data_IF_794558865623
#
_entry.id   IF_794558865623
#
_cell.length_a   1.000
_cell.length_b   1.000
_cell.length_c   1.000
_cell.angle_alpha   90.00
_cell.angle_beta   90.00
_cell.angle_gamma   90.00
#
_symmetry.space_group_name_H-M   'P 1'
#
loop_
_entity.id
_entity.type
_entity.pdbx_description
1 polymer ?
#
# COMPACT_ATOMS: atom_id res chain seq x y z
N UNK A 1 -43.19 16.16 17.46
CA UNK A 1 -42.26 14.57 17.89
C UNK A 1 -41.16 14.71 17.58
N UNK A 2 -40.30 15.06 17.59
CA UNK A 2 -38.87 15.25 16.77
C UNK A 2 -38.06 14.02 16.99
N UNK A 3 -37.54 13.90 15.37
CA UNK A 3 -36.80 12.84 15.08
C UNK A 3 -35.65 13.25 15.47
N UNK A 4 -35.04 11.43 16.28
CA UNK A 4 -33.83 11.44 17.00
C UNK A 4 -32.94 11.48 15.74
N UNK A 5 -31.72 12.31 16.03
CA UNK A 5 -30.50 12.79 15.29
C UNK A 5 -29.81 11.19 14.85
N UNK A 6 -29.44 11.02 13.79
CA UNK A 6 -28.28 9.37 13.27
C UNK A 6 -27.11 9.80 13.94
N UNK A 7 -26.78 8.98 14.82
CA UNK A 7 -25.53 8.83 15.61
C UNK A 7 -24.05 8.51 14.25
N UNK A 8 -23.13 9.90 13.97
CA UNK A 8 -22.10 9.81 13.47
C UNK A 8 -21.55 8.32 13.77
N UNK A 9 -21.60 7.86 12.36
CA UNK A 9 -21.11 6.62 12.29
C UNK A 9 -19.55 6.43 12.04
N UNK A 10 -19.08 7.38 11.63
CA UNK A 10 -17.30 8.11 11.50
C UNK A 10 -16.49 7.57 12.81
N UNK A 11 -16.79 7.32 14.08
CA UNK A 11 -15.94 7.54 14.82
C UNK A 11 -15.02 5.88 15.13
N UNK A 12 -13.92 5.89 14.94
CA UNK A 12 -12.81 4.51 15.39
C UNK A 12 -13.38 3.47 14.82
N UNK A 13 -12.99 3.08 13.40
CA UNK A 13 -13.08 1.59 13.26
C UNK A 13 -11.74 0.62 13.41
N UNK A 14 -10.36 1.47 14.21
CA UNK A 14 -9.28 1.25 14.35
C UNK A 14 -8.90 1.20 15.97
N UNK A 15 -8.23 -0.19 16.23
CA UNK A 15 -7.03 0.39 17.30
C UNK A 15 -5.85 0.17 17.33
N UNK A 16 -5.44 1.03 18.34
CA UNK A 16 -4.05 0.86 18.61
C UNK A 16 -3.60 0.23 19.22
N UNK A 17 -2.78 -1.03 18.91
CA UNK A 17 -2.12 -1.58 20.04
C UNK A 17 -0.86 -1.24 20.53
N UNK A 18 -1.21 -1.17 21.52
CA UNK A 18 0.06 0.12 22.15
C UNK A 18 1.21 -1.61 22.52
N UNK A 19 0.71 -2.55 22.79
CA UNK A 19 1.03 -3.66 23.83
C UNK A 19 2.09 -4.55 22.60
N UNK A 20 1.60 -4.69 21.53
CA UNK A 20 1.93 -4.98 20.59
C UNK A 20 3.50 -4.12 19.83
N UNK A 21 3.30 -3.19 19.88
CA UNK A 21 4.24 -1.95 19.25
C UNK A 21 5.26 -2.70 20.92
N UNK A 22 4.82 -2.36 22.15
CA UNK A 22 6.26 -2.69 23.43
C UNK A 22 6.85 -3.69 22.83
N UNK A 23 6.12 -5.64 22.41
CA UNK A 23 6.35 -6.78 22.43
C UNK A 23 7.52 -6.61 20.88
N UNK A 24 7.41 -5.90 20.28
CA UNK A 24 7.52 -5.81 19.03
C UNK A 24 9.06 -5.20 19.42
N UNK A 25 9.13 -3.82 20.18
CA UNK A 25 10.65 -3.50 20.39
C UNK A 25 11.38 -3.98 21.17
N UNK A 26 10.83 -4.90 22.10
CA UNK A 26 11.79 -5.88 23.00
C UNK A 26 12.12 -6.78 22.10
N UNK A 27 11.24 -7.32 21.19
CA UNK A 27 11.98 -8.54 20.25
C UNK A 27 13.35 -7.60 19.46
N UNK A 28 13.01 -6.67 18.82
CA UNK A 28 13.91 -5.98 18.02
C UNK A 28 15.02 -5.23 18.90
N UNK A 29 15.35 -5.31 19.91
CA UNK A 29 16.47 -4.93 20.82
C UNK A 29 16.79 -5.98 20.92
N UNK A 30 16.62 -7.10 20.26
CA UNK A 30 18.08 -8.01 20.72
C UNK A 30 18.67 -8.71 19.02
N UNK A 31 18.00 -8.18 17.86
CA UNK A 31 18.56 -8.04 17.12
C UNK A 31 19.87 -7.07 16.77
N UNK A 32 20.55 -7.52 16.36
CA UNK A 32 21.85 -6.48 15.48
C UNK A 32 21.11 -5.79 14.24
N UNK A 33 21.99 -4.61 13.90
CA UNK A 33 21.32 -3.69 12.73
C UNK A 33 21.29 -4.49 11.44
N UNK A 34 22.63 -5.65 11.26
CA UNK A 34 22.71 -6.43 9.93
C UNK A 34 21.23 -7.03 9.83
N UNK A 35 21.05 -7.78 11.07
CA UNK A 35 20.26 -9.29 11.19
C UNK A 35 18.85 -8.33 10.89
N UNK A 36 18.79 -6.79 11.39
CA UNK A 36 17.16 -6.42 11.39
C UNK A 36 16.99 -5.61 9.21
N UNK A 37 17.86 -5.45 8.43
CA UNK A 37 18.51 -4.99 7.54
C UNK A 37 18.32 -6.40 6.52
N UNK A 38 18.89 -7.28 6.77
CA UNK A 38 19.07 -8.91 6.02
C UNK A 38 17.07 -8.92 6.53
N UNK A 39 16.18 -9.22 7.58
CA UNK A 39 15.08 -9.17 7.48
C UNK A 39 13.89 -7.97 6.59
N UNK A 40 14.29 -7.22 6.54
CA UNK A 40 13.69 -6.19 5.86
C UNK A 40 13.77 -6.49 4.55
N UNK A 41 15.22 -6.75 3.92
CA UNK A 41 15.39 -7.02 2.61
C UNK A 41 14.40 -8.31 2.35
N UNK A 42 14.77 -9.37 2.88
CA UNK A 42 14.15 -11.04 2.46
C UNK A 42 13.02 -10.37 2.26
N UNK A 43 11.79 -9.64 3.25
CA UNK A 43 10.68 -9.15 2.32
C UNK A 43 10.21 -8.40 2.14
N UNK A 44 10.88 -7.54 0.98
CA UNK A 44 10.46 -6.84 0.15
C UNK A 44 11.24 -7.31 -1.35
N UNK A 45 11.91 -8.40 -1.02
CA UNK A 45 12.62 -9.60 -1.94
C UNK A 45 11.67 -10.36 -2.41
N UNK A 46 10.91 -10.82 -1.52
CA UNK A 46 9.66 -11.72 -1.16
C UNK A 46 8.32 -11.16 -2.08
N UNK A 47 8.08 -9.78 -1.54
CA UNK A 47 7.18 -8.86 -2.44
C UNK A 47 7.47 -8.80 -3.56
N UNK A 48 8.48 -8.75 -4.33
CA UNK A 48 9.28 -8.33 -5.71
C UNK A 48 8.46 -9.65 -6.32
N UNK A 49 9.24 -10.80 -5.51
CA UNK A 49 8.90 -12.24 -6.06
C UNK A 49 7.25 -12.29 -6.16
N UNK A 50 6.54 -12.20 -5.58
CA UNK A 50 5.25 -12.22 -5.37
C UNK A 50 4.55 -11.45 -6.04
N UNK A 51 4.72 -10.67 -6.56
CA UNK A 51 4.24 -9.22 -7.46
C UNK A 51 4.90 -9.65 -9.19
N UNK A 52 6.03 -10.64 -8.98
CA UNK A 52 6.23 -11.35 -10.54
C UNK A 52 5.29 -12.21 -11.01
N UNK A 53 4.93 -12.87 -9.62
CA UNK A 53 3.78 -14.03 -9.89
C UNK A 53 2.57 -13.64 -10.09
N UNK A 54 2.22 -12.57 -9.58
CA UNK A 54 0.78 -12.20 -9.84
C UNK A 54 0.55 -11.46 -10.92
N UNK A 55 1.79 -10.98 -11.93
CA UNK A 55 1.73 -10.50 -13.08
C UNK A 55 1.54 -11.62 -14.38
N UNK A 56 2.19 -12.57 -13.97
CA UNK A 56 2.46 -14.10 -14.80
C UNK A 56 1.16 -14.66 -14.85
N UNK A 57 0.60 -14.54 -13.75
CA UNK A 57 -1.33 -15.00 -13.30
C UNK A 57 -0.82 -16.31 -12.52
N UNK A 58 0.24 -16.77 -11.74
CA UNK A 58 0.71 -18.16 -11.37
C UNK A 58 -0.22 -17.51 -9.70
N UNK A 59 -0.40 -16.29 -8.82
CA UNK A 59 -1.01 -15.70 -8.21
C UNK A 59 -2.21 -14.91 -8.51
N UNK A 60 -3.33 -15.54 -7.93
CA UNK A 60 -4.52 -14.61 -8.41
C UNK A 60 -4.75 -13.03 -7.27
N UNK A 61 -4.45 -13.30 -6.15
CA UNK A 61 -4.48 -11.92 -5.21
C UNK A 61 -3.23 -11.86 -4.02
N UNK A 62 -2.77 -10.52 -4.05
CA UNK A 62 -2.21 -10.46 -3.15
C UNK A 62 -2.68 -9.03 -2.07
N UNK A 63 -2.37 -8.96 -0.73
CA UNK A 63 -2.25 -8.11 0.36
C UNK A 63 -1.11 -7.71 0.79
N UNK A 64 -0.66 -6.52 0.39
CA UNK A 64 0.40 -5.75 1.10
C UNK A 64 0.36 -4.84 2.18
N UNK A 65 0.31 -5.25 3.12
CA UNK A 65 0.37 -4.13 4.66
C UNK A 65 1.24 -3.81 5.15
N UNK A 66 1.41 -2.85 5.89
CA UNK A 66 2.47 -2.08 6.61
C UNK A 66 2.50 -1.05 6.84
N UNK A 67 3.65 -0.09 7.41
CA UNK A 67 3.27 1.16 7.74
C UNK A 67 3.83 2.16 6.28
N UNK A 68 3.08 3.31 6.46
CA UNK A 68 3.08 4.21 5.46
C UNK A 68 4.24 4.66 4.90
N UNK A 69 4.78 5.02 3.80
CA UNK A 69 6.31 5.41 3.28
C UNK A 69 7.21 4.68 3.55
N UNK A 70 7.24 3.30 3.77
CA UNK A 70 7.91 2.13 3.56
C UNK A 70 8.33 1.63 2.27
N UNK A 71 7.70 2.35 1.42
CA UNK A 71 8.32 1.51 -0.16
C UNK A 71 7.58 0.68 -0.50
N UNK A 72 5.74 0.04 -0.49
CA UNK A 72 4.92 -0.76 -0.56
C UNK A 72 4.81 -0.38 -2.07
N UNK A 73 4.12 0.57 -2.47
CA UNK A 73 3.39 1.21 -3.88
C UNK A 73 4.26 1.64 -4.96
N UNK A 74 5.87 1.74 -4.64
CA UNK A 74 7.29 2.22 -5.55
C UNK A 74 7.51 0.58 -5.53
N UNK A 75 8.02 -0.58 -4.62
CA UNK A 75 8.33 -1.41 -5.34
C UNK A 75 7.32 -2.55 -6.19
N UNK A 76 6.10 -2.54 -5.56
CA UNK A 76 4.74 -3.02 -6.83
C UNK A 76 4.94 -2.58 -8.12
N UNK A 77 5.08 -1.16 -7.63
CA UNK A 77 4.94 -0.02 -9.32
C UNK A 77 5.75 -0.93 -9.92
N UNK A 78 7.41 -0.89 -9.54
CA UNK A 78 8.49 -0.85 -9.97
C UNK A 78 8.71 -2.22 -10.92
N UNK A 79 8.33 -3.21 -10.05
CA UNK A 79 8.06 -5.02 -10.92
C UNK A 79 7.16 -4.72 -12.11
N UNK A 80 5.79 -4.29 -12.08
CA UNK A 80 4.87 -4.01 -12.83
C UNK A 80 5.22 -3.41 -13.87
N UNK A 81 5.90 -1.96 -14.23
CA UNK A 81 6.49 -1.21 -14.93
C UNK A 81 7.65 -1.85 -16.11
N UNK A 82 8.62 -2.78 -15.41
CA UNK A 82 9.75 -3.28 -15.80
C UNK A 82 9.13 -4.49 -16.53
N UNK A 83 8.38 -5.19 -16.08
CA UNK A 83 7.81 -6.25 -17.46
C UNK A 83 6.48 -5.64 -18.47
N UNK A 84 5.98 -4.61 -18.23
CA UNK A 84 5.00 -4.01 -19.36
C UNK A 84 5.91 -3.25 -20.43
N UNK A 85 7.46 -2.79 -19.83
CA UNK A 85 7.85 -1.91 -21.16
C UNK A 85 7.86 -2.44 -22.29
N UNK A 86 8.08 -3.62 -22.72
CA UNK A 86 7.12 -4.57 -24.04
C UNK A 86 6.07 -3.60 -24.59
N UNK A 87 5.20 -3.86 -23.77
CA UNK A 87 4.07 -3.81 -23.61
C UNK A 87 3.79 -2.24 -24.39
N UNK A 88 4.39 -1.16 -23.74
CA UNK A 88 4.37 -0.12 -23.98
C UNK A 88 5.24 0.54 -25.17
N UNK A 89 6.02 -0.19 -25.39
CA UNK A 89 7.14 0.48 -26.66
C UNK A 89 6.20 -0.21 -28.05
N UNK A 90 5.70 -1.63 -27.90
CA UNK A 90 4.63 -2.02 -28.68
C UNK A 90 3.34 -1.15 -29.47
N UNK A 91 3.43 -0.54 -28.34
CA UNK A 91 1.78 0.61 -28.09
C UNK A 91 0.77 -0.07 -28.08
N UNK A 92 0.56 -1.01 -27.31
CA UNK A 92 -0.38 -1.94 -26.83
C UNK A 92 -0.86 -1.37 -25.59
N UNK A 93 -1.97 -1.64 -24.81
CA UNK A 93 -2.35 -1.12 -23.98
C UNK A 93 -1.97 -1.73 -23.19
N UNK A 94 -1.54 -0.75 -21.75
CA UNK A 94 -0.80 -1.91 -20.61
C UNK A 94 -1.81 -2.93 -19.66
N UNK A 95 -1.05 -4.13 -19.50
CA UNK A 95 -1.63 -4.84 -18.56
C UNK A 95 -1.64 -4.31 -17.11
N UNK A 96 -1.79 -3.63 -16.47
CA UNK A 96 -1.68 -3.07 -15.39
C UNK A 96 -2.07 -1.59 -15.19
N UNK A 97 -2.96 -1.40 -13.90
CA UNK A 97 -3.06 -0.16 -13.69
C UNK A 97 -3.08 -0.33 -11.97
N UNK A 98 -2.78 1.00 -11.50
CA UNK A 98 -2.60 1.44 -10.57
C UNK A 98 -3.36 2.51 -9.98
N UNK A 99 -4.21 1.63 -8.87
CA UNK A 99 -5.82 2.76 -8.99
C UNK A 99 -5.68 3.44 -7.32
N UNK A 100 -5.42 4.39 -7.46
CA UNK A 100 -5.53 5.03 -5.94
C UNK A 100 -6.90 6.54 -5.64
N UNK A 101 -7.06 6.05 -4.31
CA UNK A 101 -7.98 6.98 -3.68
C UNK A 101 -9.31 6.39 -3.55
N UNK A 102 -10.43 7.01 -3.37
CA UNK A 102 -11.91 6.18 -3.21
C UNK A 102 -12.55 5.99 -4.18
N UNK A 103 -12.84 4.75 -3.69
CA UNK A 103 -13.65 4.08 -4.88
C UNK A 103 -15.15 3.23 -4.47
N UNK A 104 -15.84 3.98 -5.62
CA UNK A 104 -17.55 2.88 -4.79
C UNK A 104 -17.65 1.84 -5.35
N UNK A 105 -18.54 0.33 -4.62
CA UNK A 105 -18.36 -0.92 -5.35
C UNK A 105 -18.92 -0.80 -6.81
N UNK A 106 -19.30 0.18 -7.39
CA UNK A 106 -19.95 0.27 -9.00
C UNK A 106 -18.44 0.37 -9.39
N UNK A 107 -17.85 1.49 -8.92
CA UNK A 107 -16.09 1.81 -9.70
C UNK A 107 -15.51 0.79 -9.22
N UNK A 108 -14.96 -0.66 -8.38
CA UNK A 108 -14.71 -1.25 -8.27
C UNK A 108 -15.40 -2.64 -9.29
N UNK A 109 -16.48 -2.61 -9.50
CA UNK A 109 -17.10 -3.53 -10.41
C UNK A 109 -16.49 -3.61 -11.82
N UNK A 110 -16.52 -2.21 -12.16
CA UNK A 110 -16.48 -1.78 -13.50
C UNK A 110 -14.70 -1.84 -13.95
N UNK A 111 -13.79 -1.89 -12.89
CA UNK A 111 -12.41 -1.82 -12.35
C UNK A 111 -11.85 -3.42 -12.72
N UNK A 112 -12.84 -4.33 -12.66
CA UNK A 112 -12.51 -5.48 -12.11
C UNK A 112 -12.76 -6.11 -14.05
N UNK A 113 -13.83 -5.45 -14.56
CA UNK A 113 -13.89 -5.89 -15.50
C UNK A 113 -13.11 -5.77 -16.84
N UNK A 114 -12.71 -3.92 -16.41
CA UNK A 114 -11.64 -3.59 -17.26
C UNK A 114 -10.45 -4.12 -17.54
N UNK A 115 -9.72 -5.17 -16.06
CA UNK A 115 -8.90 -5.91 -16.07
C UNK A 115 -9.17 -7.47 -15.94
N UNK A 116 -10.38 -7.85 -16.55
CA UNK A 116 -10.77 -9.45 -15.93
C UNK A 116 -10.19 -10.13 -17.25
N UNK A 117 -9.44 -9.70 -17.98
CA UNK A 117 -8.85 -10.65 -18.68
C UNK A 117 -7.44 -11.31 -18.24
N UNK A 118 -6.76 -12.10 -18.97
CA UNK A 118 -5.76 -13.23 -18.22
C UNK A 118 -4.56 -12.26 -18.15
N UNK A 119 -3.62 -12.38 -17.36
CA UNK A 119 -2.61 -11.93 -16.75
C UNK A 119 -2.99 -10.19 -16.88
N UNK A 120 -3.74 -9.66 -16.69
CA UNK A 120 -4.40 -7.73 -16.44
C UNK A 120 -4.21 -8.17 -14.89
N UNK A 121 -3.38 -7.09 -14.63
CA UNK A 121 -3.36 -6.92 -13.11
C UNK A 121 -3.79 -5.62 -12.79
N UNK A 122 -4.58 -5.74 -11.61
CA UNK A 122 -5.09 -4.22 -10.75
C UNK A 122 -4.75 -4.26 -9.76
N UNK A 123 -4.09 -2.84 -9.33
CA UNK A 123 -3.33 -2.29 -7.86
C UNK A 123 -4.43 -1.85 -7.27
N UNK A 124 -5.13 -1.73 -6.10
CA UNK A 124 -5.39 -1.07 -5.31
C UNK A 124 -5.06 -0.53 -4.78
N UNK A 125 -4.31 0.89 -4.32
CA UNK A 125 -3.34 1.76 -3.32
C UNK A 125 -4.05 2.31 -2.29
N UNK A 126 -3.67 2.36 -1.34
CA UNK A 126 -4.61 2.94 -0.50
C UNK A 126 -6.34 2.87 -0.95
N UNK A 127 -6.62 2.49 -1.38
CA UNK A 127 -8.11 1.89 -1.65
C UNK A 127 -8.97 1.47 -0.71
N UNK A 128 -8.55 2.03 0.84
CA UNK A 128 -9.34 1.39 1.81
C UNK A 128 -10.85 1.44 1.58
N UNK A 129 -11.45 2.19 0.87
CA UNK A 129 -13.04 2.38 0.97
C UNK A 129 -13.46 1.27 0.30
N UNK A 130 -13.13 0.14 -0.04
CA UNK A 130 -12.88 -1.00 -1.09
C UNK A 130 -12.89 -2.40 -0.10
N UNK A 131 -12.05 -2.08 1.19
CA UNK A 131 -11.65 -2.89 2.18
C UNK A 131 -13.00 -2.99 3.21
N UNK A 132 -13.56 -1.41 3.14
CA UNK A 132 -14.35 -1.35 4.29
C UNK A 132 -15.94 -1.21 4.29
N UNK A 133 -15.98 -1.66 2.67
CA UNK A 133 -17.31 -1.87 2.27
C UNK A 133 -18.11 -2.45 1.79
N UNK A 134 -18.88 -3.03 2.75
CA UNK A 134 -19.87 -4.48 2.97
C UNK A 134 -20.20 -5.07 1.05
N UNK A 135 -20.54 -4.09 0.20
CA UNK A 135 -21.24 -4.57 -0.63
C UNK A 135 -19.04 -4.73 -1.74
N UNK A 136 -18.45 -3.47 -1.84
CA UNK A 136 -16.92 -3.98 -2.08
C UNK A 136 -16.63 -5.51 -2.00
N UNK A 137 -16.54 -5.71 -0.85
CA UNK A 137 -16.23 -7.41 0.38
C UNK A 137 -16.90 -8.80 -0.33
N UNK A 138 -18.26 -8.02 -0.99
CA UNK A 138 -18.44 -9.43 -1.03
C UNK A 138 -18.26 -9.46 -3.02
N UNK A 139 -17.90 -8.66 -3.51
CA UNK A 139 -17.84 -8.49 -4.71
C UNK A 139 -16.04 -8.72 -4.90
N UNK A 140 -15.36 -9.05 -4.18
CA UNK A 140 -13.97 -8.83 -4.13
C UNK A 140 -14.21 -11.02 -3.90
N UNK A 141 -14.95 -11.19 -2.82
CA UNK A 141 -14.92 -12.23 -2.30
C UNK A 141 -15.54 -13.54 -3.89
N UNK A 142 -16.18 -12.81 -4.86
CA UNK A 142 -16.25 -13.85 -6.05
C UNK A 142 -15.51 -13.11 -7.00
N UNK A 143 -14.66 -12.29 -7.07
CA UNK A 143 -13.43 -11.72 -8.11
C UNK A 143 -12.91 -12.57 -7.48
N UNK A 144 -12.15 -13.13 -6.28
CA UNK A 144 -11.08 -13.99 -5.66
C UNK A 144 -10.77 -15.54 -5.18
N UNK A 145 -12.31 -15.85 -5.51
CA UNK A 145 -12.76 -17.38 -5.19
C UNK A 145 -11.60 -18.16 -5.75
N UNK A 146 -11.39 -19.28 -5.07
CA UNK A 146 -10.67 -20.65 -5.19
C UNK A 146 -11.27 -21.80 -6.48
N UNK A 147 -12.68 -21.40 -6.95
CA UNK A 147 -12.79 -21.75 -8.06
C UNK A 147 -12.22 -21.98 -9.33
N UNK A 148 -12.29 -22.87 -10.33
CA UNK A 148 -12.26 -22.76 -11.88
C UNK A 148 -12.05 -21.40 -12.67
N UNK A 149 -14.01 -20.96 -12.20
CA UNK A 149 -14.11 -19.98 -12.79
C UNK A 149 -14.74 -19.28 -12.32
N UNK A 150 -14.38 -17.56 -12.12
CA UNK A 150 -14.82 -16.51 -11.06
C UNK A 150 -15.75 -15.81 -12.25
N UNK A 151 -16.92 -16.22 -11.54
CA UNK A 151 -17.96 -15.02 -11.98
C UNK A 151 -18.34 -14.18 -11.38
N UNK A 152 -18.43 -13.23 -11.37
CA UNK A 152 -19.24 -11.67 -10.63
C UNK A 152 -20.22 -11.23 -11.04
N UNK A 153 -21.06 -10.88 -10.12
CA UNK A 153 -22.44 -10.48 -11.07
C UNK A 153 -22.99 -9.24 -10.04
N UNK A 154 -23.44 -8.53 -10.83
CA UNK A 154 -24.03 -7.03 -10.01
C UNK A 154 -25.73 -7.03 -10.96
N UNK A 155 -26.32 -7.88 -9.58
CA UNK A 155 -27.67 -8.16 -9.79
C UNK A 155 -29.03 -6.94 -9.72
N UNK A 156 -28.15 -5.44 -9.78
CA UNK A 156 -29.30 -4.44 -9.87
C UNK A 156 -29.14 -3.57 -10.95
N UNK A 157 -30.22 -2.90 -11.46
CA UNK A 157 -29.92 -2.11 -12.50
C UNK A 157 -29.10 -1.29 -12.03
N UNK A 158 -28.29 -0.84 -13.43
CA UNK A 158 -27.20 0.10 -12.85
C UNK A 158 -26.99 1.19 -14.58
N UNK A 159 -27.69 1.69 -14.71
CA UNK A 159 -27.81 3.59 -15.96
C UNK A 159 -26.21 3.11 -16.33
N UNK A 160 -25.48 3.46 -15.08
CA UNK A 160 -24.19 3.37 -15.54
C UNK A 160 -23.12 2.83 -15.95
N UNK A 161 -23.44 1.36 -15.67
CA UNK A 161 -22.85 0.52 -15.90
C UNK A 161 -23.27 -0.44 -17.79
N UNK A 162 -24.32 0.09 -18.41
CA UNK A 162 -25.47 -0.34 -19.45
C UNK A 162 -24.57 1.30 -20.30
N UNK A 163 -24.44 2.16 -19.86
CA UNK A 163 -23.78 3.35 -20.67
C UNK A 163 -22.20 2.68 -20.92
N UNK A 164 -21.74 2.21 -20.29
CA UNK A 164 -20.35 1.82 -20.16
C UNK A 164 -19.98 0.68 -21.57
N UNK A 165 -20.84 0.03 -21.76
CA UNK A 165 -20.77 -1.14 -22.14
C UNK A 165 -20.44 -2.64 -21.33
N UNK A 166 -20.61 -2.16 -20.05
CA UNK A 166 -20.27 -2.89 -18.92
C UNK A 166 -21.40 -4.22 -18.95
N UNK A 167 -21.10 -5.51 -18.64
CA UNK A 167 -22.32 -6.62 -18.83
C UNK A 167 -22.47 -6.63 -17.24
N UNK A 168 -23.58 -7.37 -17.02
CA UNK A 168 -24.22 -7.44 -15.47
C UNK A 168 -23.81 -8.50 -14.94
N UNK A 169 -22.51 -9.76 -15.99
CA UNK A 169 -22.06 -10.90 -14.85
C UNK A 169 -20.87 -11.27 -16.35
N UNK A 170 -19.62 -11.01 -15.36
CA UNK A 170 -18.62 -11.56 -16.31
C UNK A 170 -17.60 -12.48 -15.43
N UNK A 171 -17.20 -13.44 -16.15
CA UNK A 171 -15.48 -14.21 -15.55
C UNK A 171 -14.20 -13.31 -15.07
N UNK A 172 -13.91 -13.08 -14.03
CA UNK A 172 -12.70 -12.61 -13.54
C UNK A 172 -11.53 -13.29 -13.81
N UNK A 173 -10.33 -13.40 -14.89
CA UNK A 173 -9.13 -14.33 -15.00
C UNK A 173 -8.21 -12.76 -14.56
N UNK A 174 -8.21 -12.28 -14.22
CA UNK A 174 -7.27 -11.24 -13.63
C UNK A 174 -6.86 -11.65 -12.33
N UNK A 175 -5.86 -10.47 -11.89
CA UNK A 175 -5.33 -10.68 -10.70
C UNK A 175 -5.47 -9.25 -9.76
N UNK A 176 -5.29 -9.59 -8.24
CA UNK A 176 -5.29 -8.05 -8.19
C UNK A 176 -4.36 -7.72 -6.80
N UNK A 177 -3.97 -6.57 -6.78
CA UNK A 177 -2.94 -6.29 -5.72
C UNK A 177 -3.84 -5.29 -4.50
N UNK A 178 -3.67 -5.85 -3.37
CA UNK A 178 -4.26 -4.70 -2.48
C UNK A 178 -3.03 -4.57 -1.53
N UNK A 179 -2.80 -2.65 -1.84
CA UNK A 179 -1.70 -1.90 -1.30
C UNK A 179 -2.46 -1.25 0.21
N UNK A 180 -2.57 -1.35 1.74
CA UNK A 180 -3.07 -0.85 2.52
C UNK A 180 -1.75 -0.72 3.48
N UNK A 181 -2.42 0.45 4.68
CA UNK A 181 -1.96 0.52 5.80
C UNK A 181 -2.92 0.23 6.58
N UNK A 182 -3.78 -0.69 6.84
CA UNK A 182 -4.86 -1.18 7.59
C UNK A 182 -4.24 -2.70 8.17
N UNK A 183 -4.44 -3.00 9.68
CA UNK A 183 -3.86 -4.03 10.13
C UNK A 183 -5.15 -4.72 10.56
N UNK A 184 -5.91 -5.64 9.89
CA UNK A 184 -6.99 -6.42 9.76
C UNK A 184 -7.15 -7.04 11.28
N UNK A 185 -6.38 -7.16 11.94
CA UNK A 185 -6.84 -7.49 13.49
C UNK A 185 -7.06 -6.29 14.38
N UNK A 186 -6.26 -5.05 14.26
CA UNK A 186 -6.84 -4.12 14.30
C UNK A 186 -8.50 -3.69 14.17
N UNK A 187 -9.46 -4.11 13.58
CA UNK A 187 -10.54 -3.74 13.27
C UNK A 187 -11.75 -4.21 14.16
N UNK A 188 -11.84 -2.79 14.90
CA UNK A 188 -13.30 -3.63 15.92
C UNK A 188 -14.57 -3.72 15.41
N UNK A 189 -15.31 -3.49 14.23
CA UNK A 189 -16.34 -4.38 13.87
C UNK A 189 -16.35 -5.20 13.64
N UNK A 190 -16.49 -6.52 13.97
CA UNK A 190 -16.67 -7.84 14.23
C UNK A 190 -16.90 -8.43 13.09
N UNK A 191 -18.40 -7.93 12.36
CA UNK A 191 -18.73 -8.12 10.88
C UNK A 191 -17.88 -7.75 9.67
N UNK A 192 -17.13 -6.41 9.94
CA UNK A 192 -16.00 -6.36 9.16
C UNK A 192 -15.18 -6.88 8.85
N UNK A 193 -14.77 -7.06 10.12
CA UNK A 193 -13.49 -8.48 10.46
C UNK A 193 -14.08 -9.69 9.94
N UNK A 194 -14.72 -10.25 10.06
CA UNK A 194 -15.19 -11.75 9.25
C UNK A 194 -15.17 -11.64 7.91
N UNK A 195 -15.47 -10.54 7.40
CA UNK A 195 -15.52 -10.24 5.83
C UNK A 195 -13.61 -9.90 5.35
N UNK A 196 -12.88 -9.28 6.28
CA UNK A 196 -11.39 -9.08 5.42
C UNK A 196 -11.00 -10.75 6.22
N UNK A 197 -10.97 -11.34 6.95
CA UNK A 197 -10.66 -12.68 7.15
C UNK A 197 -11.27 -13.37 5.96
N UNK A 198 -11.88 -13.26 5.23
CA UNK A 198 -12.47 -13.92 4.42
C UNK A 198 -12.15 -13.81 2.87
N UNK A 199 -11.43 -12.30 3.19
CA UNK A 199 -10.81 -12.03 1.96
C UNK A 199 -9.09 -12.88 1.54
N UNK A 200 -8.55 -12.47 3.48
CA UNK A 200 -6.98 -12.85 3.61
C UNK A 200 -7.20 -14.46 3.60
N UNK A 201 -7.79 -15.31 3.89
CA UNK A 201 -7.94 -16.60 3.18
C UNK A 201 -8.14 -16.94 1.51
N UNK A 202 -7.74 -15.84 0.82
CA UNK A 202 -8.49 -15.47 -0.97
C UNK A 202 -7.20 -15.33 -1.44
N UNK A 203 -6.46 -13.99 -1.00
CA UNK A 203 -5.27 -13.63 -0.78
C UNK A 203 -3.69 -14.01 -0.36
N UNK A 204 -2.50 -14.35 -0.82
CA UNK A 204 -1.44 -14.31 0.05
C UNK A 204 -1.22 -12.58 0.51
N UNK A 205 -0.77 -12.82 1.96
CA UNK A 205 -0.54 -12.00 2.35
C UNK A 205 0.56 -11.55 2.69
N UNK A 206 1.25 -10.00 2.82
CA UNK A 206 2.47 -10.24 3.09
C UNK A 206 2.48 -8.61 4.03
N UNK A 207 2.89 -8.84 4.94
CA UNK A 207 3.30 -8.01 6.35
C UNK A 207 4.51 -7.67 6.57
N UNK A 208 4.76 -6.24 6.06
CA UNK A 208 6.10 -5.64 5.89
C UNK A 208 6.54 -5.20 7.29
N UNK A 209 5.97 -5.76 8.04
CA UNK A 209 6.31 -5.19 9.60
C UNK A 209 7.63 -4.72 10.07
N UNK A 210 7.51 -3.04 9.86
CA UNK A 210 7.92 -2.45 10.16
C UNK A 210 7.83 -1.21 11.00
N UNK A 211 7.39 -1.69 12.65
CA UNK A 211 6.66 -0.78 13.89
C UNK A 211 7.87 -0.03 14.61
N UNK A 212 9.18 -0.43 14.54
CA UNK A 212 9.99 0.15 15.65
C UNK A 212 10.15 1.92 14.52
N UNK A 213 11.08 2.54 15.08
CA UNK A 213 12.02 4.14 15.07
C UNK A 213 13.31 3.38 14.56
N UNK A 214 13.55 2.24 15.12
CA UNK A 214 15.16 1.66 14.51
C UNK A 214 15.03 0.79 13.30
N UNK A 215 13.99 0.08 13.34
CA UNK A 215 13.88 -0.72 11.65
C UNK A 215 13.74 0.56 10.35
N UNK A 216 12.38 1.59 10.86
CA UNK A 216 12.63 2.35 9.98
C UNK A 216 13.81 3.02 9.89
N UNK A 217 14.42 4.12 10.32
CA UNK A 217 15.70 4.44 10.45
C UNK A 217 16.35 3.49 9.60
N UNK A 218 16.56 2.51 9.79
CA UNK A 218 17.17 1.19 8.88
C UNK A 218 17.41 1.36 7.67
N UNK A 219 15.86 1.00 7.58
CA UNK A 219 14.99 1.14 6.47
C UNK A 219 15.23 2.12 4.91
N UNK A 220 15.58 3.40 6.03
CA UNK A 220 15.74 4.62 5.32
C UNK A 220 17.31 4.85 4.91
N UNK A 221 18.12 4.34 5.66
CA UNK A 221 19.53 4.74 5.48
C UNK A 221 20.12 3.55 4.17
N UNK A 222 19.26 2.25 4.63
CA UNK A 222 19.68 1.47 3.08
C UNK A 222 19.17 1.88 1.93
N UNK A 223 17.73 2.29 1.72
CA UNK A 223 17.01 3.05 0.54
C UNK A 223 17.75 3.93 -0.18
N UNK A 224 18.17 4.49 0.39
CA UNK A 224 19.21 5.89 0.26
C UNK A 224 20.54 5.58 0.00
N UNK A 225 21.13 4.84 0.87
CA UNK A 225 21.99 3.97 -0.04
C UNK A 225 22.23 3.14 -1.46
N UNK A 226 20.84 2.57 -1.57
CA UNK A 226 20.46 1.80 -2.99
C UNK A 226 20.67 3.15 -3.88
N UNK A 227 20.12 4.36 -3.86
CA UNK A 227 20.44 5.37 -4.98
C UNK A 227 18.75 5.96 -4.64
N UNK A 228 17.80 5.99 -3.60
CA UNK A 228 16.85 6.72 -3.77
C UNK A 228 16.86 8.39 -4.06
N UNK A 229 17.72 8.84 -3.97
CA UNK A 229 18.11 10.43 -4.15
C UNK A 229 19.12 10.82 -5.28
N UNK A 230 19.69 9.40 -5.83
CA UNK A 230 20.93 9.47 -7.18
C UNK A 230 19.67 10.29 -8.13
N UNK A 231 18.36 9.87 -8.47
CA UNK A 231 17.63 10.76 -9.36
C UNK A 231 17.32 11.83 -9.40
N UNK A 232 18.02 12.69 -8.28
CA UNK A 232 17.54 13.89 -7.88
C UNK A 232 18.54 14.91 -8.44
N UNK A 233 20.03 13.91 -8.67
CA UNK A 233 21.54 14.44 -8.81
C UNK A 233 21.72 15.62 -7.79
N UNK A 234 21.75 14.88 -6.20
CA UNK A 234 21.84 15.24 -5.05
C UNK A 234 23.42 14.46 -5.25
N UNK A 235 24.33 15.24 -4.66
CA UNK A 235 25.93 14.77 -4.34
C UNK A 235 25.57 14.15 -3.05
N UNK A 236 26.41 13.23 -2.70
CA UNK A 236 26.66 12.50 -1.86
C UNK A 236 26.71 13.22 -0.36
N UNK A 237 27.44 14.04 0.11
CA UNK A 237 27.63 14.78 0.83
C UNK A 237 26.31 15.44 1.62
N UNK A 238 25.44 16.14 0.32
CA UNK A 238 24.09 16.26 0.76
C UNK A 238 22.78 15.37 0.94
N UNK A 239 23.21 13.92 0.39
CA UNK A 239 22.68 12.89 1.05
C UNK A 239 22.78 12.12 2.28
N UNK A 240 24.13 12.53 2.56
CA UNK A 240 24.46 12.17 3.97
C UNK A 240 24.23 13.12 5.34
N UNK A 241 23.83 14.38 4.74
CA UNK A 241 23.75 15.66 5.42
C UNK A 241 21.81 15.25 6.08
N UNK A 242 20.98 14.83 4.60
CA UNK A 242 19.62 14.69 4.76
C UNK A 242 19.47 13.68 6.17
N UNK A 243 20.19 12.51 5.92
CA UNK A 243 20.03 11.26 6.29
C UNK A 243 20.45 11.28 8.04
N UNK A 244 21.54 12.48 8.18
CA UNK A 244 21.63 12.52 9.50
C UNK A 244 21.25 13.20 10.36
N UNK A 245 20.11 14.55 9.37
CA UNK A 245 19.06 15.64 10.05
C UNK A 245 17.88 14.35 10.78
N UNK A 246 17.56 13.34 9.38
CA UNK A 246 16.72 12.69 10.06
C UNK A 246 17.05 12.00 11.21
N UNK A 247 18.08 11.29 10.77
CA UNK A 247 18.48 10.05 12.60
C UNK A 247 18.59 11.26 13.64
N UNK A 248 18.97 12.59 13.68
CA UNK A 248 19.41 13.20 15.09
C UNK A 248 18.13 13.32 15.52
N UNK A 249 16.66 13.97 14.61
CA UNK A 249 15.79 14.20 14.91
C UNK A 249 14.26 13.34 14.79
N UNK A 250 14.49 12.19 15.02
CA UNK A 250 14.04 10.87 14.82
C UNK A 250 12.65 11.03 15.84
N UNK A 251 12.41 10.74 16.80
CA UNK A 251 11.99 11.08 18.13
C UNK A 251 10.68 12.78 17.43
N UNK A 252 11.16 13.68 16.77
CA UNK A 252 10.73 15.02 16.84
C UNK A 252 9.68 15.11 15.73
N UNK A 253 10.12 14.52 14.33
CA UNK A 253 9.63 14.18 13.53
C UNK A 253 8.37 14.23 13.13
N UNK A 254 7.20 14.23 12.69
CA UNK A 254 6.29 14.28 12.10
C UNK A 254 5.25 12.19 11.47
N UNK A 255 6.93 12.21 11.06
CA UNK A 255 6.98 11.32 10.63
C UNK A 255 8.44 10.34 10.56
N UNK A 256 8.22 9.25 10.58
CA UNK A 256 9.65 8.42 9.96
C UNK A 256 9.47 7.30 8.87
N UNK A 257 9.78 8.29 7.92
CA UNK A 257 8.90 8.02 6.24
C UNK A 257 10.00 7.66 4.74
N UNK A 258 10.26 7.48 4.13
CA UNK A 258 10.59 7.82 3.00
C UNK A 258 10.40 9.05 1.93
N UNK A 259 9.02 9.72 2.47
CA UNK A 259 8.20 10.53 2.07
C UNK A 259 9.20 11.89 2.95
N UNK A 260 9.35 11.60 4.17
CA UNK A 260 9.52 12.01 4.97
C UNK A 260 11.49 12.70 4.51
N UNK A 261 12.24 12.10 4.23
CA UNK A 261 13.06 11.61 3.13
C UNK A 261 13.05 12.81 2.14
N UNK A 262 12.35 12.49 1.19
CA UNK A 262 12.22 13.13 0.18
C UNK A 262 11.61 14.98 0.59
N UNK A 263 10.67 15.09 1.26
CA UNK A 263 10.22 16.09 1.85
C UNK A 263 11.68 17.21 2.22
N UNK A 264 12.59 16.94 3.16
CA UNK A 264 13.94 16.77 3.66
C UNK A 264 14.72 17.33 2.56
N UNK A 265 15.37 16.45 1.56
CA UNK A 265 15.95 16.16 0.57
C UNK A 265 15.22 17.58 -0.46
N UNK A 266 14.02 17.66 -0.89
CA UNK A 266 13.74 18.74 -1.51
C UNK A 266 14.18 20.70 -0.78
N UNK A 267 13.92 20.14 0.72
CA UNK A 267 14.13 21.69 1.18
C UNK A 267 15.87 21.95 0.96
N UNK A 268 16.52 21.37 1.14
CA UNK A 268 18.25 21.22 1.16
C UNK A 268 18.44 21.66 -0.31
N UNK A 269 17.79 20.82 -1.74
CA UNK A 269 18.28 21.46 -2.63
C UNK A 269 17.72 23.06 -3.34
N UNK A 270 16.68 22.82 -2.14
CA UNK A 270 15.43 24.42 -2.78
C UNK A 270 16.47 25.90 -2.39
N UNK A 271 16.81 25.14 -0.87
CA UNK A 271 17.26 25.91 0.28
C UNK A 271 18.89 25.75 0.93
N UNK A 272 19.31 25.79 0.02
CA UNK A 272 20.57 24.79 0.85
C UNK A 272 21.39 25.78 1.69
N UNK A 273 21.14 27.01 2.85
CA UNK A 273 21.52 28.14 3.45
C UNK A 273 20.26 27.72 4.42
N UNK A 274 19.46 27.35 4.67
CA UNK A 274 18.11 27.82 5.23
C UNK A 274 17.26 26.03 5.40
N UNK A 275 17.95 25.46 5.06
CA UNK A 275 17.21 24.00 5.10
C UNK A 275 16.61 23.20 6.41
N UNK A 276 17.27 23.57 6.74
CA UNK A 276 17.22 22.67 8.24
C UNK A 276 16.11 23.54 9.34
N UNK A 277 16.60 24.98 9.21
CA UNK A 277 15.61 26.04 9.85
C UNK A 277 13.82 25.67 9.14
N UNK A 278 13.61 25.40 7.82
CA UNK A 278 12.74 25.45 7.18
C UNK A 278 12.38 23.55 7.32
N UNK A 279 12.94 22.70 7.62
CA UNK A 279 12.88 21.46 8.78
C UNK A 279 12.31 20.97 9.53
N UNK A 280 12.77 22.43 10.59
CA UNK A 280 12.06 22.17 11.74
C UNK A 280 10.91 22.66 11.63
N UNK A 281 10.35 24.02 11.26
CA UNK A 281 8.83 24.22 11.33
C UNK A 281 8.36 23.83 10.38
N UNK A 282 8.75 22.98 9.61
CA UNK A 282 7.43 22.01 8.57
C UNK A 282 7.38 20.72 8.86
N UNK A 283 8.53 20.16 9.10
CA UNK A 283 8.52 18.33 9.50
C UNK A 283 8.50 17.94 10.96
N UNK A 284 8.66 18.91 11.98
CA UNK A 284 8.80 18.19 13.04
C UNK A 284 7.22 18.60 13.80
N UNK A 285 6.93 18.20 14.53
CA UNK A 285 5.54 18.15 15.30
C UNK A 285 5.99 19.50 16.77
N UNK A 286 4.88 20.27 16.40
CA UNK A 286 5.17 21.10 17.59
C UNK A 286 4.88 20.74 18.99
N UNK A 287 5.99 20.82 19.81
CA UNK A 287 6.19 20.67 21.72
C UNK A 287 4.43 21.48 21.95
#
# INVERSE_FOLDING_TARGET
>A
MARPAKADKGATILEFDTDAIKRRELEVQGETDEQIIARLQERFDILTEMTKAVKSGDVRAMIVSGPPGVGKSYNVEAVLEKDDLFTKIAGKKPKFEIVKGAMSALGLYAKLFEFSGPKNVVVFDDCDSVLLDDLSLNILKGALDSSKKRVIAWNTDSRLLRSEGIPDRFEFKGAAIFITNIKFEHVRSKKLRDHLDALESRCHYIDLQMDTSREKMLRIKQIVRDGMLQDRDMPQEEQDEVVAFIDANQATLRELSLRMVLKIADLRQSFPKAWQAMAQTTCMRRK
#
